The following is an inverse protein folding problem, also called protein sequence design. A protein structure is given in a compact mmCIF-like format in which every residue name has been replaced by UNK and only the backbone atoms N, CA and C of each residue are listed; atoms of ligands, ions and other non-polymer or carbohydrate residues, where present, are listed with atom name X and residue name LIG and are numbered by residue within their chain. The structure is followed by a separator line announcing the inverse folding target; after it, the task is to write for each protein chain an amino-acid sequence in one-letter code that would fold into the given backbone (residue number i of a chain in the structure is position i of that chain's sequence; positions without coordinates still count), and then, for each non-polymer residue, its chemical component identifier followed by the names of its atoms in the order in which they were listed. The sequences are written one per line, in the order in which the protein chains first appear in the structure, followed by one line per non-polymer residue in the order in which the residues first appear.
data_IF_579776203142
#
_entry.id   IF_579776203142
#
_cell.length_a   1.000
_cell.length_b   1.000
_cell.length_c   1.000
_cell.angle_alpha   90.00
_cell.angle_beta   90.00
_cell.angle_gamma   90.00
#
_symmetry.space_group_name_H-M   'P 1'
#
loop_
_entity.id
_entity.type
_entity.pdbx_description
1 polymer ?
#
# COMPACT_ATOMS: atom_id res chain seq x y z
N UNK A 1 -11.83 -37.52 -9.04
CA UNK A 1 -10.96 -37.95 -8.39
C UNK A 1 -11.16 -37.67 -6.89
N UNK A 2 -10.62 -38.23 -5.81
CA UNK A 2 -10.63 -38.46 -4.31
C UNK A 2 -11.22 -37.22 -3.89
N UNK A 3 -11.77 -36.41 -3.99
CA UNK A 3 -12.05 -34.32 -3.66
C UNK A 3 -11.34 -34.81 -1.70
N UNK A 4 -11.25 -35.23 -1.25
CA UNK A 4 -11.45 -35.41 0.24
C UNK A 4 -9.76 -34.74 0.94
N UNK A 5 -8.95 -35.34 -0.13
CA UNK A 5 -7.64 -35.38 0.22
C UNK A 5 -7.43 -33.93 -0.44
N UNK A 6 -8.05 -33.49 -1.47
CA UNK A 6 -7.73 -32.07 -2.49
C UNK A 6 -8.20 -30.96 -1.30
N UNK A 7 -9.48 -31.18 -0.66
CA UNK A 7 -10.47 -30.62 0.20
C UNK A 7 -8.87 -30.04 1.59
N UNK A 8 -9.20 -31.24 2.18
CA UNK A 8 -8.13 -31.06 3.09
C UNK A 8 -6.94 -30.48 3.06
N UNK A 9 -6.23 -30.63 1.73
CA UNK A 9 -4.96 -29.32 1.46
C UNK A 9 -5.06 -28.20 1.14
N UNK A 10 -6.16 -27.90 0.72
CA UNK A 10 -7.07 -26.35 0.37
C UNK A 10 -7.51 -25.86 1.89
N UNK A 11 -7.92 -26.78 2.85
CA UNK A 11 -7.99 -26.06 4.35
C UNK A 11 -6.61 -25.80 4.87
N UNK A 12 -5.40 -26.50 5.00
CA UNK A 12 -4.50 -26.60 5.40
C UNK A 12 -4.05 -24.95 4.69
N UNK A 13 -4.37 -24.75 3.65
CA UNK A 13 -3.75 -23.32 3.56
C UNK A 13 -4.61 -22.12 3.70
N UNK A 14 -5.56 -22.32 4.24
CA UNK A 14 -6.54 -21.72 5.02
C UNK A 14 -5.95 -21.56 6.61
N UNK A 15 -5.27 -22.14 6.47
CA UNK A 15 -4.63 -22.01 8.34
C UNK A 15 -4.06 -20.49 7.96
N UNK A 16 -4.15 -19.43 8.92
CA UNK A 16 -4.01 -18.08 8.92
C UNK A 16 -3.73 -18.11 11.10
N UNK A 17 -2.32 -17.45 10.89
CA UNK A 17 -3.01 -16.77 12.63
C UNK A 17 -1.78 -17.25 12.82
N UNK A 18 -2.14 -17.08 14.68
CA UNK A 18 -1.30 -17.90 15.64
C UNK A 18 -1.58 -19.79 15.65
N UNK A 19 -0.62 -20.32 14.61
CA UNK A 19 -0.76 -22.09 14.45
C UNK A 19 0.14 -22.23 15.56
N UNK A 20 -0.54 -23.51 16.06
CA UNK A 20 0.21 -24.68 16.75
C UNK A 20 1.65 -25.20 15.78
N UNK A 21 2.62 -25.65 16.65
CA UNK A 21 4.07 -25.97 15.98
C UNK A 21 3.50 -27.04 14.81
N UNK A 22 2.71 -27.78 15.28
CA UNK A 22 2.44 -29.15 14.66
C UNK A 22 1.42 -28.54 13.06
N UNK A 23 0.48 -28.04 13.18
CA UNK A 23 0.23 -26.88 11.67
C UNK A 23 0.81 -26.46 11.76
N UNK A 24 2.22 -25.59 12.05
CA UNK A 24 3.36 -24.60 11.22
C UNK A 24 3.89 -25.42 10.18
N UNK A 25 4.53 -26.71 10.66
CA UNK A 25 5.02 -27.69 10.04
C UNK A 25 4.25 -28.19 9.49
N UNK A 26 3.34 -28.55 9.08
CA UNK A 26 2.03 -28.94 8.08
C UNK A 26 1.99 -28.19 7.19
N UNK A 27 1.79 -27.06 7.58
CA UNK A 27 1.42 -25.61 6.12
C UNK A 27 3.05 -25.48 5.62
N UNK A 28 4.11 -25.61 6.05
CA UNK A 28 5.35 -25.61 5.69
C UNK A 28 5.48 -26.56 4.48
N UNK A 29 5.44 -27.76 4.97
CA UNK A 29 5.52 -29.06 4.16
C UNK A 29 4.77 -29.25 3.14
N UNK A 30 3.73 -28.91 3.25
CA UNK A 30 3.04 -29.23 2.03
C UNK A 30 3.29 -27.32 1.46
N UNK A 31 3.68 -26.63 1.59
CA UNK A 31 3.85 -25.51 0.59
C UNK A 31 5.03 -25.98 -0.33
N UNK A 32 5.93 -26.36 0.79
CA UNK A 32 7.41 -26.73 -0.06
C UNK A 32 7.14 -28.54 -0.82
N UNK A 33 6.41 -29.20 -1.11
CA UNK A 33 5.92 -29.95 -1.82
C UNK A 33 5.23 -29.32 -2.82
N UNK A 34 4.14 -28.54 -2.65
CA UNK A 34 3.73 -27.90 -3.96
C UNK A 34 4.80 -27.31 -4.75
N UNK A 35 5.62 -26.66 -4.30
CA UNK A 35 6.66 -25.70 -4.65
C UNK A 35 7.03 -26.87 -6.31
N UNK A 36 7.51 -27.88 -5.30
CA UNK A 36 8.12 -29.57 -6.75
C UNK A 36 7.05 -30.02 -7.31
N UNK A 37 5.66 -29.60 -6.69
CA UNK A 37 5.08 -29.86 -7.63
C UNK A 37 4.04 -29.55 -8.62
N UNK A 38 4.74 -28.19 -9.11
CA UNK A 38 3.95 -26.95 -9.69
C UNK A 38 3.44 -27.64 -10.76
N UNK A 39 4.16 -27.95 -11.55
CA UNK A 39 3.97 -28.64 -13.01
C UNK A 39 2.42 -29.51 -13.46
N UNK A 40 2.23 -30.13 -12.43
CA UNK A 40 0.76 -31.35 -11.88
C UNK A 40 -0.18 -29.97 -11.91
N UNK A 41 -0.26 -28.86 -11.32
CA UNK A 41 -1.15 -27.65 -10.86
C UNK A 41 -1.87 -26.99 -12.26
N UNK A 42 -3.14 -27.42 -12.86
CA UNK A 42 -3.77 -26.95 -13.48
C UNK A 42 -4.80 -26.14 -12.78
N UNK A 43 -4.91 -24.62 -13.53
CA UNK A 43 -5.59 -23.55 -13.41
C UNK A 43 -7.25 -23.67 -13.07
N UNK A 44 -7.82 -24.80 -14.11
CA UNK A 44 -8.95 -25.36 -14.38
C UNK A 44 -9.70 -26.18 -13.30
N UNK A 45 -8.68 -27.27 -12.39
CA UNK A 45 -8.55 -28.36 -11.89
C UNK A 45 -8.71 -27.82 -10.66
N UNK A 46 -7.73 -27.24 -10.68
CA UNK A 46 -7.25 -26.46 -8.87
C UNK A 46 -7.08 -24.92 -8.74
N UNK A 47 -8.64 -24.49 -8.65
CA UNK A 47 -8.94 -23.36 -8.92
C UNK A 47 -8.90 -22.67 -7.49
N UNK A 48 -9.68 -23.97 -6.70
CA UNK A 48 -9.86 -23.44 -5.04
C UNK A 48 -8.26 -23.50 -4.56
N UNK A 49 -7.19 -24.22 -4.59
CA UNK A 49 -6.00 -24.28 -4.29
C UNK A 49 -5.68 -23.10 -4.51
N UNK A 50 -5.50 -22.80 -5.62
CA UNK A 50 -5.05 -21.38 -6.20
C UNK A 50 -5.30 -20.15 -5.47
N UNK A 51 -6.93 -20.18 -5.49
CA UNK A 51 -7.43 -19.03 -4.69
C UNK A 51 -6.98 -18.76 -3.05
N UNK A 52 -6.75 -20.13 -2.52
CA UNK A 52 -6.37 -20.04 -1.35
C UNK A 52 -4.62 -19.80 -0.79
N UNK A 53 -4.26 -20.15 -2.07
CA UNK A 53 -2.33 -19.86 -2.40
C UNK A 53 -2.30 -18.63 -2.09
N UNK A 54 -3.12 -17.76 -3.28
CA UNK A 54 -2.62 -16.48 -3.45
C UNK A 54 -3.71 -15.12 -2.76
N UNK A 55 -4.70 -15.88 -1.87
CA UNK A 55 -5.29 -15.05 -1.07
C UNK A 55 -3.98 -14.97 0.47
N UNK A 56 -2.77 -16.25 0.67
CA UNK A 56 -2.22 -16.42 1.42
C UNK A 56 -1.74 -14.57 2.09
N UNK A 57 -1.72 -13.74 2.66
CA UNK A 57 -0.75 -13.13 3.37
C UNK A 57 0.71 -13.16 4.32
N UNK A 58 1.90 -12.66 3.31
CA UNK A 58 2.81 -13.13 4.63
C UNK A 58 3.22 -12.64 5.78
N UNK A 59 2.37 -11.31 6.12
CA UNK A 59 2.10 -10.62 7.53
C UNK A 59 1.65 -11.47 8.37
N UNK A 60 0.85 -12.81 8.33
CA UNK A 60 0.32 -13.88 9.48
C UNK A 60 1.07 -14.55 9.77
N UNK A 61 2.34 -15.19 8.94
CA UNK A 61 3.00 -16.20 9.19
C UNK A 61 4.61 -16.13 9.98
N UNK A 62 5.01 -16.91 10.44
CA UNK A 62 6.12 -16.87 10.46
C UNK A 62 7.51 -17.05 9.55
N UNK A 63 8.96 -16.56 9.82
CA UNK A 63 10.07 -16.81 8.56
C UNK A 63 9.83 -18.31 7.92
N UNK A 64 9.74 -19.02 8.03
CA UNK A 64 9.82 -20.39 7.37
C UNK A 64 8.68 -20.49 6.41
N UNK A 65 7.41 -20.44 7.17
CA UNK A 65 5.96 -20.17 6.38
C UNK A 65 6.22 -19.45 5.26
N UNK A 66 6.69 -18.18 5.42
CA UNK A 66 7.11 -17.01 4.45
C UNK A 66 8.06 -17.48 3.68
N UNK A 67 9.30 -18.01 3.57
CA UNK A 67 9.87 -18.23 3.15
C UNK A 67 9.79 -19.88 1.93
N UNK A 68 9.13 -20.51 2.38
CA UNK A 68 7.82 -21.81 1.52
C UNK A 68 7.28 -21.21 0.87
N UNK A 69 6.93 -20.57 1.05
CA UNK A 69 5.23 -19.60 0.59
C UNK A 69 6.28 -18.51 -0.85
N UNK A 70 7.21 -17.78 -0.62
CA UNK A 70 7.92 -17.63 -1.22
C UNK A 70 8.69 -18.70 -2.30
N UNK A 71 8.67 -19.49 -2.25
CA UNK A 71 9.59 -20.42 -2.81
C UNK A 71 8.71 -21.20 -3.75
N UNK A 72 7.49 -21.21 -3.20
CA UNK A 72 6.27 -21.62 -4.45
C UNK A 72 5.64 -21.02 -5.22
N UNK A 73 5.36 -19.37 -4.95
CA UNK A 73 5.59 -18.75 -5.61
C UNK A 73 6.25 -18.18 -6.80
N UNK A 74 7.63 -18.15 -6.47
CA UNK A 74 8.71 -17.91 -7.70
C UNK A 74 8.65 -19.74 -8.75
N UNK A 75 8.14 -21.02 -7.86
CA UNK A 75 8.12 -21.89 -8.78
C UNK A 75 7.07 -21.69 -9.69
N UNK A 76 5.67 -21.22 -9.33
CA UNK A 76 4.82 -20.86 -10.00
C UNK A 76 4.54 -20.34 -11.30
N UNK A 77 5.40 -18.72 -10.92
CA UNK A 77 5.56 -17.94 -11.90
C UNK A 77 6.49 -18.78 -13.28
N UNK A 78 7.61 -19.21 -12.34
CA UNK A 78 8.54 -20.02 -13.60
C UNK A 78 7.71 -21.15 -13.96
N UNK A 79 6.90 -21.79 -13.69
CA UNK A 79 6.57 -22.99 -14.43
C UNK A 79 5.52 -22.80 -15.63
N UNK A 80 4.93 -21.61 -15.39
CA UNK A 80 3.83 -20.96 -16.29
C UNK A 80 3.07 -19.85 -16.49
N UNK A 81 4.10 -19.38 -17.51
CA UNK A 81 3.58 -17.70 -17.59
C UNK A 81 1.88 -17.11 -17.38
N UNK A 82 1.20 -18.26 -17.57
CA UNK A 82 -0.64 -17.95 -16.97
C UNK A 82 -0.63 -17.71 -15.58
N UNK A 83 0.16 -18.24 -14.64
CA UNK A 83 0.26 -17.80 -13.32
C UNK A 83 1.40 -16.52 -12.76
N UNK A 84 1.83 -15.85 -13.55
CA UNK A 84 2.76 -14.76 -13.27
C UNK A 84 1.71 -13.45 -13.02
N UNK A 85 0.80 -13.05 -13.98
CA UNK A 85 0.07 -11.94 -13.29
C UNK A 85 -0.59 -12.32 -11.40
N UNK A 86 -1.01 -13.80 -11.33
CA UNK A 86 -1.21 -13.67 -9.90
C UNK A 86 -0.40 -14.17 -9.51
N UNK A 87 0.64 -14.30 -9.13
CA UNK A 87 2.02 -14.53 -8.68
C UNK A 87 1.98 -12.65 -8.21
N UNK A 88 2.68 -12.08 -9.33
CA UNK A 88 2.70 -10.67 -9.08
C UNK A 88 1.43 -9.57 -8.49
N UNK A 89 0.54 -10.19 -8.70
CA UNK A 89 -0.89 -9.33 -7.83
C UNK A 89 -0.75 -9.75 -6.45
N UNK A 90 -0.56 -11.15 -6.02
CA UNK A 90 -0.37 -11.55 -4.79
C UNK A 90 1.11 -10.85 -4.12
N UNK A 91 2.30 -10.40 -4.70
CA UNK A 91 3.13 -10.16 -4.07
C UNK A 91 2.79 -8.38 -3.97
N UNK A 92 2.30 -8.08 -4.82
CA UNK A 92 1.70 -6.36 -4.55
C UNK A 92 0.88 -6.15 -3.63
N UNK A 93 -0.10 -6.99 -3.53
CA UNK A 93 -0.93 -6.98 -2.33
C UNK A 93 -0.27 -7.26 -1.03
N UNK A 94 1.23 -7.52 -0.87
CA UNK A 94 1.64 -7.67 0.86
C UNK A 94 2.54 -6.69 0.73
N UNK A 95 2.14 -5.63 0.17
CA UNK A 95 3.00 -4.18 -0.19
C UNK A 95 2.89 -3.36 1.19
N UNK A 96 1.04 -3.88 1.14
CA UNK A 96 0.71 -3.03 2.41
C UNK A 96 0.45 -3.94 3.59
N UNK A 97 0.59 -3.54 4.94
CA UNK A 97 0.38 -4.23 5.96
C UNK A 97 -1.26 -4.62 6.37
N UNK A 98 -1.90 -5.28 6.86
CA UNK A 98 -2.89 -5.71 7.09
C UNK A 98 -3.72 -4.40 8.52
N UNK A 99 -4.71 -3.61 8.28
CA UNK A 99 -5.24 -2.76 9.34
C UNK A 99 -4.66 -2.98 10.51
N UNK A 100 -5.02 -4.17 11.03
CA UNK A 100 -4.80 -4.34 12.59
C UNK A 100 -3.27 -4.95 12.63
N UNK A 101 -2.53 -4.50 11.56
CA UNK A 101 -0.81 -4.61 12.13
C UNK A 101 -0.43 -2.92 11.96
N UNK A 102 -1.10 -1.92 11.56
CA UNK A 102 -0.76 -0.47 11.26
C UNK A 102 -0.59 0.33 12.84
N UNK A 103 -0.80 -0.04 13.64
CA UNK A 103 -0.65 0.37 14.85
C UNK A 103 1.08 -0.18 15.38
N UNK A 104 1.14 -1.41 14.85
CA UNK A 104 2.31 -1.82 15.18
C UNK A 104 3.66 -1.10 14.69
N UNK A 105 3.39 -0.99 13.59
CA UNK A 105 4.45 -0.06 12.77
C UNK A 105 4.81 0.97 13.22
N UNK A 106 4.85 1.60 14.60
CA UNK A 106 4.89 2.48 15.75
C UNK A 106 6.25 1.73 16.56
N UNK A 107 5.76 0.47 16.61
CA UNK A 107 6.85 -0.12 17.76
C UNK A 107 7.90 -0.63 16.55
N UNK A 108 9.23 -0.94 17.65
CA UNK A 108 10.39 -1.40 16.70
C UNK A 108 10.20 -3.30 16.52
N UNK A 109 9.56 -3.57 16.89
CA UNK A 109 9.14 -5.24 16.49
C UNK A 109 8.30 -5.42 15.30
N UNK A 110 7.58 -4.19 15.14
CA UNK A 110 6.73 -4.25 14.20
C UNK A 110 7.26 -3.58 12.79
N UNK A 111 8.42 -2.91 12.90
CA UNK A 111 9.03 -2.08 11.72
C UNK A 111 10.23 -3.23 11.58
N UNK A 112 10.72 -4.19 12.71
CA UNK A 112 11.87 -5.53 11.98
C UNK A 112 10.72 -6.54 11.37
N UNK A 113 9.71 -6.30 11.75
CA UNK A 113 8.21 -7.66 10.97
C UNK A 113 8.06 -6.54 9.57
N UNK A 114 7.70 -5.70 9.41
CA UNK A 114 7.71 -4.72 8.23
C UNK A 114 9.18 -4.76 7.09
N UNK A 115 10.23 -4.98 7.85
CA UNK A 115 11.08 -5.05 7.12
C UNK A 115 11.48 -6.79 6.35
N UNK A 116 11.44 -7.66 7.47
CA UNK A 116 11.38 -9.28 6.78
C UNK A 116 10.03 -9.36 6.31
N UNK A 117 9.48 -9.25 5.66
CA UNK A 117 7.70 -9.40 4.90
C UNK A 117 8.64 -8.78 3.74
N UNK A 118 8.72 -7.48 3.53
CA UNK A 118 9.11 -6.75 2.38
C UNK A 118 10.19 -6.92 1.74
N UNK A 119 11.22 -7.17 2.39
CA UNK A 119 12.78 -7.38 1.85
C UNK A 119 12.05 -9.27 1.27
N UNK A 120 11.80 -10.66 1.83
CA UNK A 120 10.94 -11.59 1.12
C UNK A 120 10.27 -10.89 -0.29
N UNK A 121 9.72 -9.79 -0.04
CA UNK A 121 8.99 -9.62 -1.77
C UNK A 121 9.41 -9.13 -2.28
N UNK A 122 10.28 -8.20 -1.82
CA UNK A 122 11.12 -7.65 -3.20
C UNK A 122 12.38 -8.67 -3.47
N UNK A 123 12.91 -9.53 -2.84
CA UNK A 123 13.83 -10.99 -3.19
C UNK A 123 12.85 -11.57 -4.02
N UNK A 124 11.62 -12.19 -3.82
CA UNK A 124 10.60 -13.02 -4.72
C UNK A 124 10.09 -12.32 -6.45
N UNK A 125 9.93 -10.96 -5.77
CA UNK A 125 9.99 -9.97 -7.30
C UNK A 125 11.24 -10.35 -8.40
N UNK A 126 12.44 -10.19 -7.58
CA UNK A 126 13.70 -10.05 -8.32
C UNK A 126 13.70 -11.48 -8.93
N UNK A 127 13.58 -12.69 -7.89
CA UNK A 127 13.29 -14.08 -8.39
C UNK A 127 12.74 -14.08 -9.72
N UNK A 128 11.60 -13.83 -9.41
CA UNK A 128 10.59 -13.98 -11.02
C UNK A 128 11.12 -13.11 -11.93
N UNK A 129 11.75 -11.63 -11.86
CA UNK A 129 12.25 -11.04 -13.14
C UNK A 129 13.33 -12.21 -13.45
N UNK A 130 14.05 -12.06 -12.71
CA UNK A 130 15.61 -13.15 -13.43
C UNK A 130 14.80 -14.34 -14.11
N UNK A 131 13.89 -15.20 -13.68
CA UNK A 131 13.32 -16.04 -14.19
C UNK A 131 12.29 -15.93 -15.56
N UNK A 132 11.61 -14.37 -15.91
CA UNK A 132 10.67 -14.16 -16.39
C UNK A 132 11.14 -13.34 -16.91
N UNK A 133 10.85 -12.99 -17.94
CA UNK A 133 11.53 -11.75 -18.96
C UNK A 133 10.22 -10.44 -19.41
N UNK A 134 9.34 -11.04 -19.26
CA UNK A 134 7.89 -10.35 -19.02
C UNK A 134 7.42 -9.82 -18.47
N UNK A 135 7.76 -10.17 -17.07
CA UNK A 135 7.13 -10.10 -15.62
C UNK A 135 7.33 -8.13 -15.33
N UNK A 136 8.75 -7.52 -15.72
CA UNK A 136 8.40 -6.45 -14.96
C UNK A 136 7.42 -5.57 -15.40
N UNK A 137 6.67 -5.91 -17.13
CA UNK A 137 6.12 -4.90 -18.18
C UNK A 137 4.70 -5.43 -17.59
N UNK A 138 4.45 -6.90 -16.91
CA UNK A 138 2.91 -7.15 -16.26
C UNK A 138 2.96 -6.56 -15.14
N UNK A 139 3.77 -6.13 -14.06
CA UNK A 139 4.04 -5.73 -12.86
C UNK A 139 3.05 -3.82 -12.94
N UNK A 140 3.39 -3.69 -14.06
CA UNK A 140 3.07 -2.04 -14.20
C UNK A 140 1.71 -2.08 -13.78
N UNK A 141 0.89 -2.34 -14.43
CA UNK A 141 -0.64 -2.32 -14.73
C UNK A 141 -1.13 -2.52 -13.18
N UNK A 142 -0.37 -3.63 -12.66
CA UNK A 142 -0.75 -4.25 -11.22
C UNK A 142 -0.61 -3.54 -10.09
N UNK A 143 0.91 -2.62 -10.21
CA UNK A 143 0.83 -1.99 -9.30
C UNK A 143 -0.04 -0.24 -8.91
N UNK A 144 -0.15 -0.39 -10.10
CA UNK A 144 -0.93 1.55 -10.34
C UNK A 144 -2.44 0.91 -9.85
N UNK A 145 -3.24 -0.43 -10.52
CA UNK A 145 -4.51 -0.88 -10.10
C UNK A 145 -4.76 -1.05 -8.57
N UNK A 146 -3.55 -1.26 -7.76
CA UNK A 146 -3.35 -1.86 -6.27
C UNK A 146 -3.36 -1.00 -5.67
N UNK A 147 -2.88 0.40 -5.91
CA UNK A 147 -2.31 1.23 -5.18
C UNK A 147 -3.46 1.54 -3.92
N UNK A 148 -3.25 2.01 -3.15
CA UNK A 148 -4.79 2.27 -1.82
C UNK A 148 -5.28 3.28 -2.52
N UNK A 149 -6.66 3.36 -2.28
CA UNK A 149 -7.29 4.81 -2.54
C UNK A 149 -7.26 5.36 -1.64
N UNK A 150 -7.55 6.99 -1.84
CA UNK A 150 -8.06 8.23 -0.37
C UNK A 150 -8.82 7.88 -0.10
N UNK A 151 -9.00 7.36 0.73
CA UNK A 151 -10.68 7.23 1.91
C UNK A 151 -9.99 7.85 3.23
N UNK A 152 -10.60 9.05 3.80
CA UNK A 152 -10.13 9.80 4.99
C UNK A 152 -10.41 8.89 6.55
N UNK A 153 -9.92 7.83 6.17
CA UNK A 153 -9.26 7.48 7.26
C UNK A 153 -7.78 7.23 7.71
N UNK A 154 -7.73 8.05 8.69
CA UNK A 154 -5.90 7.95 9.16
C UNK A 154 -5.61 6.91 9.22
N UNK A 155 -6.01 5.66 8.98
CA UNK A 155 -4.72 4.20 8.89
C UNK A 155 -4.49 3.91 7.20
N UNK A 156 -5.43 4.51 6.31
CA UNK A 156 -5.22 4.26 5.33
C UNK A 156 -4.09 4.89 4.34
N UNK A 157 -3.86 6.19 5.26
CA UNK A 157 -2.78 7.31 4.61
C UNK A 157 -1.99 6.26 4.76
N UNK A 158 -1.64 5.93 6.16
CA UNK A 158 -0.34 4.89 6.67
C UNK A 158 -0.11 3.87 5.73
N UNK A 159 -0.74 3.45 5.23
CA UNK A 159 -0.75 2.31 4.21
C UNK A 159 -0.26 2.76 2.99
N UNK A 160 -0.95 3.99 2.38
CA UNK A 160 0.04 4.90 0.92
C UNK A 160 1.32 4.99 1.11
N UNK A 161 1.47 5.61 2.34
CA UNK A 161 2.85 6.13 2.32
C UNK A 161 4.30 4.90 2.37
N UNK A 162 3.52 3.47 2.98
CA UNK A 162 4.45 2.44 2.89
C UNK A 162 3.94 1.66 1.22
N UNK A 163 2.96 1.77 1.24
CA UNK A 163 2.85 1.20 -0.15
C UNK A 163 3.77 2.04 -1.35
N UNK A 164 3.73 3.46 -1.02
CA UNK A 164 4.82 4.46 -2.13
C UNK A 164 6.20 3.94 -1.70
N UNK A 165 6.64 4.14 -0.68
CA UNK A 165 7.80 3.21 0.08
C UNK A 165 8.56 2.04 -0.81
N UNK A 166 7.42 1.38 -0.88
CA UNK A 166 7.82 -0.10 -1.41
C UNK A 166 8.23 -0.10 -3.15
N UNK A 167 7.01 1.01 -3.64
CA UNK A 167 7.24 1.18 -4.74
C UNK A 167 8.29 1.97 -5.39
N UNK A 168 9.30 2.94 -4.45
CA UNK A 168 9.82 3.71 -4.90
C UNK A 168 11.38 2.39 -4.53
N UNK A 169 11.41 1.99 -3.61
CA UNK A 169 12.30 0.52 -3.45
C UNK A 169 12.57 -0.24 -4.86
N UNK A 170 11.18 -0.68 -5.43
CA UNK A 170 11.55 -1.29 -6.09
C UNK A 170 11.91 -0.78 -7.69
N UNK A 171 11.76 0.57 -7.62
CA UNK A 171 12.45 1.68 -8.68
C UNK A 171 13.86 1.72 -8.36
N UNK A 172 14.30 1.12 -7.84
CA UNK A 172 16.06 1.41 -7.05
C UNK A 172 16.32 0.28 -7.16
N UNK A 173 15.86 -0.80 -7.47
CA UNK A 173 16.71 -1.92 -7.69
C UNK A 173 16.82 -2.33 -9.21
N UNK A 174 18.05 -2.73 -9.38
CA UNK A 174 18.46 -3.28 -10.44
C UNK A 174 17.43 -3.55 -11.83
N UNK A 175 15.94 -4.02 -11.06
CA UNK A 175 14.78 -4.37 -11.79
C UNK A 175 14.48 -3.20 -12.23
N UNK A 176 14.41 -2.45 -11.46
CA UNK A 176 13.38 -0.88 -11.68
C UNK A 176 14.45 -0.23 -13.18
N UNK A 177 15.16 -0.90 -13.71
CA UNK A 177 15.43 -0.11 -14.97
C UNK A 177 14.58 0.22 -16.39
N UNK A 178 13.70 -0.84 -16.52
CA UNK A 178 12.85 -0.90 -17.77
C UNK A 178 11.35 -0.84 -17.00
N UNK A 179 11.37 -0.34 -15.75
CA UNK A 179 10.03 -0.30 -14.96
C UNK A 179 9.95 1.54 -14.58
N UNK A 180 11.41 1.73 -14.58
CA UNK A 180 11.65 3.15 -13.30
C UNK A 180 10.70 4.28 -14.00
N UNK A 181 10.61 4.84 -15.50
CA UNK A 181 9.91 6.27 -15.95
C UNK A 181 8.40 5.57 -15.85
N UNK A 182 7.61 4.25 -15.96
CA UNK A 182 6.14 4.66 -15.47
C UNK A 182 5.98 4.59 -13.67
N UNK A 183 6.84 3.62 -13.20
CA UNK A 183 6.53 4.04 -11.61
C UNK A 183 6.72 5.76 -11.06
N UNK A 184 7.72 6.33 -12.02
CA UNK A 184 7.54 7.31 -11.07
C UNK A 184 7.01 8.25 -11.50
N UNK A 185 6.44 8.49 -12.91
CA UNK A 185 5.14 8.62 -13.34
C UNK A 185 3.73 8.32 -12.18
N UNK A 186 3.80 7.23 -11.90
CA UNK A 186 2.57 6.61 -11.13
C UNK A 186 2.80 7.02 -9.75
N UNK A 187 4.24 7.27 -9.30
CA UNK A 187 3.99 8.52 -7.89
C UNK A 187 3.41 9.66 -8.18
N UNK A 188 3.97 10.34 -9.18
CA UNK A 188 4.08 11.91 -9.67
C UNK A 188 2.48 11.93 -9.66
N UNK A 189 1.99 10.87 -10.76
CA UNK A 189 0.27 11.10 -10.96
C UNK A 189 -0.49 11.04 -9.53
N UNK A 190 -0.06 10.06 -8.30
CA UNK A 190 -0.60 9.97 -7.18
C UNK A 190 -0.51 11.23 -5.88
N UNK A 191 1.03 11.89 -6.58
CA UNK A 191 1.33 13.38 -5.53
C UNK A 191 0.05 14.39 -6.37
N UNK A 192 0.10 14.55 -7.28
CA UNK A 192 -1.16 15.35 -8.60
C UNK A 192 -2.54 15.23 -7.80
N UNK A 193 -3.21 13.83 -7.85
CA UNK A 193 -4.26 13.32 -7.18
C UNK A 193 -4.54 13.85 -6.14
N UNK A 194 -3.55 13.81 -4.92
CA UNK A 194 -3.49 14.30 -3.83
C UNK A 194 -3.52 15.46 -3.59
N UNK A 195 -2.80 16.32 -4.64
CA UNK A 195 -2.78 17.84 -4.78
C UNK A 195 -4.09 18.39 -4.53
N UNK A 196 -4.67 17.58 -5.87
CA UNK A 196 -6.39 18.38 -6.72
C UNK A 196 -7.00 18.33 -5.29
N UNK A 197 -7.11 16.94 -4.18
CA UNK A 197 -7.98 16.85 -3.35
C UNK A 197 -7.76 17.51 -1.95
N UNK A 198 -6.79 18.20 -1.88
CA UNK A 198 -6.61 19.38 -1.23
C UNK A 198 -7.43 20.89 -2.18
N UNK A 199 -8.68 20.65 -1.59
CA UNK A 199 -9.75 22.04 -1.98
C UNK A 199 -8.84 23.09 -1.76
N UNK A 200 -9.14 24.36 -2.29
CA UNK A 200 -9.18 25.39 -2.26
C UNK A 200 -9.89 25.95 -0.83
N UNK A 201 -11.14 25.44 -0.46
CA UNK A 201 -11.98 26.00 0.92
C UNK A 201 -11.01 25.67 1.72
N UNK A 202 -10.20 24.66 1.97
CA UNK A 202 -9.71 24.17 3.39
C UNK A 202 -8.66 25.01 3.32
N UNK A 203 -8.00 25.38 2.03
CA UNK A 203 -6.32 26.96 2.11
C UNK A 203 -7.33 28.51 2.66
N UNK A 204 -8.57 28.13 1.66
CA UNK A 204 -9.05 29.78 2.22
C UNK A 204 -9.96 29.86 3.37
N UNK A 205 -9.89 29.31 4.62
CA UNK A 205 -10.25 29.26 5.37
C UNK A 205 -9.76 29.95 6.92
N UNK A 206 -8.39 29.67 6.34
CA UNK A 206 -7.62 30.21 7.73
C UNK A 206 -6.95 31.05 8.04
N UNK A 207 -6.99 31.90 6.75
CA UNK A 207 -6.75 33.48 6.54
C UNK A 207 -7.64 35.21 5.95
N UNK A 208 -8.75 34.43 5.00
CA UNK A 208 -9.44 35.53 4.88
C UNK A 208 -10.39 36.36 5.78
N UNK A 209 -10.49 35.59 6.99
CA UNK A 209 -11.42 36.42 8.39
C UNK A 209 -10.48 37.38 8.94
N UNK A 210 -9.07 37.45 8.66
CA UNK A 210 -8.21 38.64 9.02
C UNK A 210 -8.35 39.49 8.05
N UNK A 211 -9.39 39.51 6.97
CA UNK A 211 -8.64 41.13 6.42
C UNK A 211 -8.01 42.14 6.57
N UNK A 212 -6.79 42.09 5.68
CA UNK A 212 -5.66 43.27 5.88
C UNK A 212 -6.51 45.19 5.42
N UNK A 213 -7.86 44.71 5.63
CA UNK A 213 -8.51 46.46 5.73
C UNK A 213 -9.32 46.54 7.03
N UNK A 214 -8.31 46.76 8.33
CA UNK A 214 -9.09 47.34 9.25
C UNK A 214 -8.58 48.60 9.15
N UNK A 215 -9.74 49.52 8.25
CA UNK A 215 -9.59 50.70 7.64
C UNK A 215 -9.89 51.62 9.29
N UNK A 216 -8.91 52.37 10.03
CA UNK A 216 -9.17 52.84 11.58
C UNK A 216 -10.37 53.92 11.29
N UNK A 217 -11.78 53.76 10.38
CA UNK A 217 -12.22 55.09 10.86
C UNK A 217 -12.39 55.70 12.02
N UNK A 218 -12.15 57.32 11.95
CA UNK A 218 -11.72 58.07 13.17
C UNK A 218 -13.20 57.81 13.80
N UNK A 219 -13.25 57.85 15.10
CA UNK A 219 -14.32 58.41 15.87
C UNK A 219 -15.32 59.58 15.32
N UNK A 220 -16.54 59.53 15.06
CA UNK A 220 -17.38 60.66 15.14
C UNK A 220 -18.17 60.11 16.21
N UNK A 221 -18.52 60.27 16.70
CA UNK A 221 -19.68 60.55 17.78
C UNK A 221 -21.23 61.31 17.14
N UNK A 222 -22.23 60.40 17.01
CA UNK A 222 -23.17 60.65 17.02
C UNK A 222 -24.65 59.92 17.17
N UNK A 223 -25.08 59.73 18.36
CA UNK A 223 -26.21 59.46 18.80
C UNK A 223 -27.45 58.83 18.08
N UNK A 224 -28.08 57.60 19.05
CA UNK A 224 -29.42 57.25 19.32
C UNK A 224 -30.16 56.52 18.41
N UNK A 225 -30.59 55.78 19.31
CA UNK A 225 -31.72 54.82 18.74
C UNK A 225 -31.90 53.98 18.28
N UNK A 226 -31.95 52.54 19.16
CA UNK A 226 -33.33 51.45 19.17
C UNK A 226 -32.89 50.18 17.88
N UNK A 227 -33.14 49.17 18.65
CA UNK A 227 -34.18 48.05 18.74
C UNK A 227 -33.78 46.31 18.39
N UNK A 228 -33.50 45.43 19.08
CA UNK A 228 -34.37 44.24 18.90
C UNK A 228 -33.52 43.10 18.94
N UNK A 229 -32.75 42.24 19.68
CA UNK A 229 -32.32 40.92 19.67
C UNK A 229 -33.56 39.83 19.39
N UNK A 230 -33.68 39.17 18.55
CA UNK A 230 -33.64 37.54 18.54
C UNK A 230 -32.51 36.72 17.31
N UNK A 231 -32.04 35.82 18.03
CA UNK A 231 -32.67 34.44 18.58
C UNK A 231 -31.96 33.50 17.32
N UNK A 232 -30.82 33.31 16.93
CA UNK A 232 -30.26 32.01 17.06
C UNK A 232 -31.01 30.53 16.21
N UNK A 233 -30.15 29.97 15.73
CA UNK A 233 -30.07 28.66 15.01
C UNK A 233 -29.62 28.41 14.10
N UNK A 234 -27.54 28.17 14.39
CA UNK A 234 -26.57 28.09 13.74
C UNK A 234 -26.74 26.11 13.54
N UNK A 235 -26.82 25.63 12.42
CA UNK A 235 -26.39 24.43 12.05
C UNK A 235 -24.83 23.79 12.06
N UNK A 236 -24.09 24.19 13.23
CA UNK A 236 -22.55 23.97 13.71
C UNK A 236 -22.52 22.36 13.49
N UNK A 237 -22.69 21.85 12.56
CA UNK A 237 -22.47 20.43 12.44
C UNK A 237 -21.74 19.61 11.59
N UNK A 238 -21.60 19.90 10.16
CA UNK A 238 -21.22 19.99 9.03
C UNK A 238 -19.40 20.27 9.05
N UNK A 239 -19.21 21.55 9.34
CA UNK A 239 -17.91 22.53 8.93
C UNK A 239 -16.49 21.54 9.29
N UNK A 240 -16.74 20.89 10.45
CA UNK A 240 -15.78 20.38 11.20
C UNK A 240 -15.14 18.84 10.80
N UNK A 241 -15.70 17.88 10.01
CA UNK A 241 -15.51 16.98 9.37
C UNK A 241 -15.14 17.21 7.76
N UNK A 242 -14.82 18.09 7.09
CA UNK A 242 -14.29 18.38 5.88
C UNK A 242 -12.96 19.09 6.24
N UNK A 243 -12.76 20.12 7.19
CA UNK A 243 -11.47 20.59 7.36
C UNK A 243 -10.51 20.12 8.43
N UNK A 244 -10.66 18.75 8.95
CA UNK A 244 -9.89 17.61 9.65
C UNK A 244 -9.39 16.67 8.39
N UNK A 245 -10.00 16.42 7.23
CA UNK A 245 -10.31 15.39 5.91
C UNK A 245 -8.79 16.31 5.17
N UNK A 246 -9.01 17.96 5.00
CA UNK A 246 -8.01 18.30 4.27
C UNK A 246 -6.72 18.36 5.22
N UNK A 247 -6.62 18.29 6.08
CA UNK A 247 -5.39 18.55 7.12
C UNK A 247 -4.67 17.22 6.91
N UNK A 248 -5.84 16.29 6.66
CA UNK A 248 -4.96 14.85 6.90
C UNK A 248 -4.34 14.36 6.05
N UNK A 249 -4.88 14.87 4.07
CA UNK A 249 -4.67 14.98 3.11
C UNK A 249 -3.38 15.45 2.67
N UNK A 250 -3.05 16.99 3.08
CA UNK A 250 -1.68 17.38 3.49
C UNK A 250 -0.69 17.37 3.95
N UNK A 251 -0.65 16.40 5.04
CA UNK A 251 -0.07 16.02 6.14
C UNK A 251 0.66 14.30 5.30
N UNK A 252 -0.15 13.59 4.51
CA UNK A 252 -0.23 13.10 3.85
C UNK A 252 0.62 13.22 2.39
N UNK A 253 0.40 14.12 1.81
CA UNK A 253 1.15 14.83 0.55
C UNK A 253 2.32 15.45 0.87
N UNK A 254 2.55 15.87 2.17
CA UNK A 254 3.89 16.13 2.59
C UNK A 254 4.96 15.01 3.21
N UNK A 255 4.23 14.27 3.67
CA UNK A 255 5.01 12.79 4.36
C UNK A 255 5.66 12.36 2.67
N UNK A 256 4.87 12.37 2.01
CA UNK A 256 4.92 11.59 0.39
C UNK A 256 6.46 12.07 -0.24
N UNK A 257 5.95 13.51 -0.36
CA UNK A 257 7.31 14.19 -0.90
C UNK A 257 8.41 14.55 -0.38
N UNK A 258 8.27 13.88 1.04
CA UNK A 258 9.71 14.19 1.82
C UNK A 258 10.57 12.52 1.12
N UNK A 259 9.57 11.72 1.55
CA UNK A 259 9.82 10.43 0.82
C UNK A 259 10.08 10.77 -0.67
N UNK A 260 9.97 10.86 -1.22
CA UNK A 260 9.94 11.17 -3.15
C UNK A 260 11.32 11.88 -3.15
N UNK A 261 11.76 12.94 -2.34
CA UNK A 261 12.59 13.58 -2.88
C UNK A 261 13.79 12.68 -1.81
N UNK A 262 13.67 12.35 -0.76
CA UNK A 262 14.93 11.66 -0.65
C UNK A 262 15.38 10.41 -1.35
N UNK A 263 14.31 9.94 -2.16
CA UNK A 263 14.42 8.83 -2.92
C UNK A 263 15.39 9.22 -3.89
N UNK A 264 14.10 10.84 -4.41
CA UNK A 264 15.87 11.03 -5.66
C UNK A 264 17.00 11.92 -5.23
N UNK A 265 17.38 12.25 -4.47
CA UNK A 265 18.61 12.45 -3.44
C UNK A 265 19.72 11.30 -3.64
N UNK A 266 18.92 9.80 -2.81
CA UNK A 266 19.54 9.04 -2.92
C UNK A 266 19.76 8.36 -4.63
N UNK A 267 19.37 8.68 -5.52
CA UNK A 267 19.38 8.20 -6.89
C UNK A 267 20.62 9.07 -7.05
N UNK A 268 20.70 10.46 -6.95
CA UNK A 268 21.34 11.31 -7.08
C UNK A 268 22.93 10.62 -6.48
N UNK A 269 22.71 10.57 -5.79
CA UNK A 269 24.30 9.96 -5.02
C UNK A 269 24.27 8.95 -5.45
N UNK A 270 24.26 7.84 -6.02
CA UNK A 270 24.08 6.48 -6.92
C UNK A 270 24.45 7.12 -8.26
N UNK A 271 24.46 8.25 -8.36
CA UNK A 271 24.55 8.63 -10.47
C UNK A 271 23.81 7.75 -11.09
N UNK A 272 22.72 7.67 -10.68
CA UNK A 272 21.67 6.89 -11.36
C UNK A 272 20.58 8.23 -11.94
N UNK A 273 20.50 9.50 -11.97
CA UNK A 273 20.15 10.75 -12.20
C UNK A 273 20.99 11.62 -13.51
N UNK A 274 22.01 10.78 -13.43
CA UNK A 274 23.04 11.33 -14.99
C UNK A 274 23.04 10.20 -16.09
N UNK A 275 21.95 10.53 -17.01
CA UNK A 275 21.76 9.86 -18.49
C UNK A 275 20.48 10.74 -18.61
#
# INVERSE_FOLDING_TARGET
GDNDNYNQLVAVMHLSGRLDPDNRALLETSLKALSGAVSYIDISHHESLLVSIFGMSMWNYDPDVMDALKGLIISLAASNGKYVDSCLTMLVSNFTPPSYFLDKLKEPHGLERKHQVLSRVHAALKSIFDLVPLAPTRLLPIVVQRMPTVHNKHERLKMIVVYMENTLKLESSAMGELVRSTLLMAVVDRLIDLDMEIGWDDILHDDFSKGIFEMELEDVEEAADDAEQVGDELPSGSLSRKSLSGNLIAELLDSLMVLTFEHLESCEGTGRLIE
#
